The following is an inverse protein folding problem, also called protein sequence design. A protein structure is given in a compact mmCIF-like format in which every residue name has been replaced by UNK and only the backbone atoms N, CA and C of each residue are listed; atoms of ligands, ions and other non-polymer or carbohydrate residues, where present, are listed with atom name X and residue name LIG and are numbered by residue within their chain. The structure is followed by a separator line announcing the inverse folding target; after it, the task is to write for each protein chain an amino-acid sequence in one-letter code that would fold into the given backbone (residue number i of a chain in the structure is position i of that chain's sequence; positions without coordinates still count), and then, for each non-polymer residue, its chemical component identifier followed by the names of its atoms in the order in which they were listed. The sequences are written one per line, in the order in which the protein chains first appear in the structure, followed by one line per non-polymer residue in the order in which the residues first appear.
data_IF_936459411218
#
_entry.id   IF_936459411218
#
_cell.length_a   1.000
_cell.length_b   1.000
_cell.length_c   1.000
_cell.angle_alpha   90.00
_cell.angle_beta   90.00
_cell.angle_gamma   90.00
#
_symmetry.space_group_name_H-M   'P 1'
#
loop_
_entity.id
_entity.type
_entity.pdbx_description
1 polymer ?
#
# COMPACT_ATOMS: atom_id res chain seq x y z
N UNK A 1 -50.46 46.61 -40.63
CA UNK A 1 -49.20 46.55 -40.75
C UNK A 1 -49.06 45.86 -39.15
N UNK A 2 -48.85 44.29 -39.14
CA UNK A 2 -48.70 43.11 -38.33
C UNK A 2 -47.47 43.50 -37.48
N UNK A 3 -47.65 43.28 -36.37
CA UNK A 3 -46.77 43.19 -35.57
C UNK A 3 -45.93 41.54 -35.40
N UNK A 4 -44.99 41.07 -35.53
CA UNK A 4 -44.60 39.96 -35.50
C UNK A 4 -43.55 39.47 -34.10
N UNK A 5 -43.91 39.15 -33.11
CA UNK A 5 -43.50 38.24 -31.85
C UNK A 5 -43.27 37.30 -32.02
N UNK A 6 -42.02 37.20 -32.25
CA UNK A 6 -41.19 35.73 -32.14
C UNK A 6 -40.55 35.50 -30.73
N UNK A 7 -41.30 34.87 -30.19
CA UNK A 7 -40.90 33.76 -28.66
C UNK A 7 -40.07 32.92 -29.07
N UNK A 8 -38.77 33.40 -28.66
CA UNK A 8 -37.44 32.18 -28.71
C UNK A 8 -37.62 31.76 -27.55
N UNK A 9 -37.96 30.04 -27.41
CA UNK A 9 -38.17 29.10 -25.88
C UNK A 9 -36.53 28.69 -26.23
N UNK A 10 -35.75 28.88 -24.90
CA UNK A 10 -34.38 28.29 -24.68
C UNK A 10 -34.47 27.23 -23.99
N UNK A 11 -34.37 26.50 -24.26
CA UNK A 11 -34.00 24.47 -23.71
C UNK A 11 -32.96 25.07 -22.71
N UNK A 12 -32.52 24.89 -21.83
CA UNK A 12 -31.61 24.63 -20.57
C UNK A 12 -31.68 23.37 -20.48
N UNK A 13 -30.41 22.75 -21.07
CA UNK A 13 -30.19 21.46 -21.54
C UNK A 13 -29.37 21.06 -19.62
N UNK A 14 -29.84 20.42 -18.88
CA UNK A 14 -29.03 20.52 -17.67
C UNK A 14 -28.12 19.06 -17.85
N UNK A 15 -27.22 19.62 -17.61
CA UNK A 15 -25.73 18.43 -18.11
C UNK A 15 -25.64 17.92 -16.94
N UNK A 16 -26.12 16.78 -16.55
CA UNK A 16 -25.73 15.90 -15.25
C UNK A 16 -23.94 15.49 -15.65
N UNK A 17 -23.25 16.18 -14.57
CA UNK A 17 -22.05 15.71 -14.64
C UNK A 17 -22.02 14.27 -14.04
N UNK A 18 -22.07 13.43 -14.70
CA UNK A 18 -21.56 11.80 -13.99
C UNK A 18 -20.00 11.82 -14.41
N UNK A 19 -19.81 11.75 -13.21
CA UNK A 19 -18.20 11.64 -13.34
C UNK A 19 -17.96 10.16 -12.93
N UNK A 20 -17.61 9.31 -14.21
CA UNK A 20 -17.78 8.03 -14.46
C UNK A 20 -16.37 7.88 -13.48
N UNK A 21 -16.32 6.65 -13.07
CA UNK A 21 -15.09 6.17 -12.12
C UNK A 21 -14.37 5.60 -12.86
N UNK A 22 -12.65 6.23 -13.20
CA UNK A 22 -11.97 5.90 -14.39
C UNK A 22 -11.75 4.51 -14.03
N UNK A 23 -11.98 3.40 -14.35
CA UNK A 23 -11.55 1.78 -14.19
C UNK A 23 -10.10 1.88 -14.67
N UNK A 24 -8.96 2.13 -13.26
CA UNK A 24 -7.66 1.71 -13.75
C UNK A 24 -6.64 2.74 -12.68
N UNK A 25 -7.41 3.35 -11.72
CA UNK A 25 -6.69 4.21 -10.56
C UNK A 25 -7.46 3.76 -9.42
N UNK A 26 -6.46 3.54 -8.36
CA UNK A 26 -6.71 3.50 -6.94
C UNK A 26 -7.10 5.03 -6.68
N UNK A 27 -8.06 4.84 -5.32
CA UNK A 27 -8.43 6.44 -4.86
C UNK A 27 -7.38 6.89 -4.27
N UNK A 28 -7.36 8.25 -4.65
CA UNK A 28 -6.25 8.96 -4.25
C UNK A 28 -5.60 8.38 -2.76
N UNK A 29 -6.39 8.07 -1.59
CA UNK A 29 -6.14 7.95 -0.74
C UNK A 29 -5.27 6.99 -0.41
N UNK A 30 -5.59 5.81 -0.95
CA UNK A 30 -4.96 4.54 -1.17
C UNK A 30 -3.46 4.34 -2.13
N UNK A 31 -3.91 5.23 -2.79
CA UNK A 31 -2.45 5.60 -3.74
C UNK A 31 -1.73 6.79 -3.03
N UNK A 32 -2.09 7.79 -2.24
CA UNK A 32 -0.87 8.28 -1.41
C UNK A 32 -0.42 7.17 -0.56
N UNK A 33 -1.09 6.24 0.16
CA UNK A 33 -0.89 5.54 1.15
C UNK A 33 0.11 4.53 0.38
N UNK A 34 -0.20 3.81 -0.47
CA UNK A 34 1.00 3.09 -1.25
C UNK A 34 2.03 3.63 -1.62
N UNK A 35 2.05 4.83 -2.17
CA UNK A 35 3.56 5.76 -2.86
C UNK A 35 4.06 6.16 -1.72
N UNK A 36 4.00 6.76 -0.30
CA UNK A 36 4.47 6.52 0.37
C UNK A 36 5.11 6.05 1.28
N UNK A 37 4.40 4.75 0.95
CA UNK A 37 4.95 3.25 2.10
C UNK A 37 6.41 2.51 1.52
N UNK A 38 5.86 2.58 -0.06
CA UNK A 38 6.91 2.38 -0.71
C UNK A 38 8.15 3.43 -0.77
N UNK A 39 7.77 4.79 -0.68
CA UNK A 39 9.39 5.85 -0.28
C UNK A 39 10.03 5.75 1.02
N UNK A 40 9.26 5.18 2.21
CA UNK A 40 9.75 5.00 3.60
C UNK A 40 10.66 3.69 3.10
N UNK A 41 10.13 2.72 2.46
CA UNK A 41 10.62 1.43 2.15
C UNK A 41 12.11 1.83 1.60
N UNK A 42 11.88 2.60 0.86
CA UNK A 42 13.05 2.85 -0.02
C UNK A 42 14.31 3.52 0.64
N UNK A 43 13.49 4.59 1.33
CA UNK A 43 14.47 5.34 2.07
C UNK A 43 15.36 4.85 3.38
N UNK A 44 14.54 3.64 3.90
CA UNK A 44 15.41 3.39 5.04
C UNK A 44 15.17 1.94 5.80
N UNK A 45 14.87 1.20 4.47
CA UNK A 45 15.22 -0.55 4.40
C UNK A 45 16.75 -1.02 5.22
N UNK A 46 17.59 -1.68 5.42
CA UNK A 46 18.46 -2.34 5.71
C UNK A 46 19.14 -3.03 3.90
N UNK A 47 18.06 -3.85 3.29
CA UNK A 47 18.82 -4.32 2.40
C UNK A 47 17.89 -3.19 0.99
N UNK A 48 17.99 -1.88 1.63
CA UNK A 48 16.77 -1.33 0.38
C UNK A 48 18.25 -0.48 -0.95
N UNK A 49 19.56 -0.96 -1.09
CA UNK A 49 20.56 -1.11 -2.03
C UNK A 49 20.10 -2.10 -3.04
N UNK A 50 20.07 -3.55 -2.90
CA UNK A 50 19.34 -4.86 -2.79
C UNK A 50 18.26 -4.62 -3.79
N UNK A 51 17.48 -3.56 -3.88
CA UNK A 51 16.36 -4.15 -4.17
C UNK A 51 15.53 -3.42 -5.80
N UNK A 52 15.12 -3.71 -6.58
CA UNK A 52 14.76 -3.28 -7.38
C UNK A 52 13.77 -2.19 -7.35
N UNK A 53 13.76 -0.77 -7.30
CA UNK A 53 12.83 -0.13 -6.82
C UNK A 53 12.01 -0.62 -7.83
N UNK A 54 12.05 0.05 -9.10
CA UNK A 54 11.14 0.05 -10.34
C UNK A 54 10.36 -1.20 -10.50
N UNK A 55 10.89 -2.03 -10.62
CA UNK A 55 10.06 -3.23 -10.60
C UNK A 55 9.36 -3.86 -9.63
N UNK A 56 9.70 -3.29 -7.81
CA UNK A 56 8.77 -3.47 -6.64
C UNK A 56 7.10 -2.63 -6.88
N UNK A 57 7.83 -1.04 -7.54
CA UNK A 57 6.66 -0.45 -7.35
C UNK A 57 5.86 -0.80 -8.50
N UNK A 58 5.95 -1.32 -9.19
CA UNK A 58 5.00 -1.63 -10.08
C UNK A 58 4.52 -3.02 -10.12
N UNK A 59 4.91 -4.24 -9.74
CA UNK A 59 4.71 -5.55 -9.03
C UNK A 59 3.65 -5.20 -7.85
N UNK A 60 3.62 -3.77 -7.18
CA UNK A 60 2.63 -3.39 -5.79
C UNK A 60 1.50 -3.06 -6.80
N UNK A 61 1.78 -2.03 -7.39
CA UNK A 61 0.49 -1.21 -7.57
C UNK A 61 -0.10 -2.48 -8.66
N UNK A 62 0.59 -3.22 -9.70
CA UNK A 62 -0.15 -4.78 -9.66
C UNK A 62 -1.40 -4.90 -8.82
N UNK A 63 -0.53 -5.40 -7.87
CA UNK A 63 -1.29 -6.40 -6.44
C UNK A 63 -2.57 -5.36 -6.14
N UNK A 64 -2.45 -3.86 -6.15
CA UNK A 64 -2.82 -3.53 -5.33
C UNK A 64 -4.37 -2.72 -6.36
N UNK A 65 -4.73 -2.53 -7.60
CA UNK A 65 -5.71 -3.10 -8.12
C UNK A 65 -6.74 -3.37 -7.71
N UNK A 66 -8.32 -2.35 -8.05
CA UNK A 66 -9.45 -2.57 -7.30
C UNK A 66 -9.12 -2.29 -5.76
N UNK A 67 -8.37 -1.81 -5.08
CA UNK A 67 -8.47 -1.80 -3.70
C UNK A 67 -9.01 -0.65 -3.33
N UNK A 68 -10.33 -0.31 -2.90
CA UNK A 68 -11.16 0.93 -2.80
C UNK A 68 -10.56 1.64 -1.42
N UNK A 69 -10.21 1.01 -0.45
CA UNK A 69 -9.75 1.36 0.99
C UNK A 69 -8.19 1.23 1.16
N UNK A 70 -7.76 1.62 2.60
CA UNK A 70 -6.12 1.55 3.03
C UNK A 70 -6.46 -0.07 3.27
N UNK A 71 -7.71 -0.56 4.09
CA UNK A 71 -7.39 -1.97 4.61
C UNK A 71 -7.31 -3.12 3.07
N UNK A 72 -8.44 -2.97 2.60
CA UNK A 72 -8.47 -3.45 1.07
C UNK A 72 -6.50 -3.71 0.43
N UNK A 73 -6.12 -2.32 0.76
CA UNK A 73 -4.19 -2.63 0.25
C UNK A 73 -4.01 -3.47 0.69
N UNK A 74 -3.84 -3.46 2.26
CA UNK A 74 -2.78 -3.98 3.54
C UNK A 74 -2.47 -5.46 2.97
N UNK A 75 -3.15 -6.69 2.55
CA UNK A 75 -2.89 -7.56 2.19
C UNK A 75 -1.82 -8.12 1.49
N UNK A 76 -1.00 -6.98 0.38
CA UNK A 76 0.03 -6.68 -0.40
C UNK A 76 1.38 -6.52 0.36
N UNK A 77 1.51 -6.41 1.43
CA UNK A 77 2.32 -6.07 2.36
C UNK A 77 3.49 -7.10 2.73
N UNK A 78 2.92 -8.43 3.01
CA UNK A 78 3.77 -9.68 3.71
C UNK A 78 4.30 -9.71 2.26
N UNK A 79 3.94 -9.25 1.11
CA UNK A 79 4.79 -9.94 -0.93
C UNK A 79 5.78 -8.44 -0.59
N UNK A 80 5.76 -7.08 -0.11
CA UNK A 80 6.55 -6.10 -0.12
C UNK A 80 7.54 -6.27 0.90
N UNK A 81 7.04 -7.01 2.06
CA UNK A 81 8.59 -7.27 3.08
C UNK A 81 9.21 -8.40 2.39
N UNK A 82 8.66 -9.49 1.78
CA UNK A 82 9.53 -10.20 1.17
C UNK A 82 10.94 -9.90 -0.22
N UNK A 83 10.18 -9.15 -0.72
CA UNK A 83 10.99 -8.32 -1.97
C UNK A 83 12.03 -7.85 -0.92
N UNK A 84 11.53 -6.84 -0.10
CA UNK A 84 12.81 -6.52 1.27
C UNK A 84 13.75 -7.31 1.72
N UNK A 85 13.37 -8.90 1.77
CA UNK A 85 13.96 -9.92 2.61
C UNK A 85 13.93 -9.44 4.18
N UNK A 86 13.16 -8.73 4.25
CA UNK A 86 12.52 -8.82 5.93
C UNK A 86 11.53 -9.13 6.41
N UNK A 87 11.82 -10.25 7.79
CA UNK A 87 11.26 -11.05 7.82
C UNK A 87 10.54 -10.85 9.40
N UNK A 88 11.68 -9.45 9.72
CA UNK A 88 11.47 -9.00 10.96
C UNK A 88 10.40 -8.06 10.93
N UNK A 89 10.27 -6.90 9.46
CA UNK A 89 9.33 -6.38 9.17
C UNK A 89 8.20 -6.60 9.34
N UNK A 90 6.93 -5.84 9.91
CA UNK A 90 5.58 -5.80 9.73
C UNK A 90 4.93 -4.29 9.52
N UNK A 91 3.50 -4.49 8.95
CA UNK A 91 2.71 -3.48 9.21
C UNK A 91 1.70 -3.58 10.22
N UNK A 92 1.22 -2.76 10.98
CA UNK A 92 0.62 -3.12 11.98
C UNK A 92 -1.09 -1.94 11.36
N UNK A 93 -1.93 -2.45 11.77
CA UNK A 93 -3.20 -1.50 11.32
C UNK A 93 -4.37 -1.74 12.23
N UNK A 94 -5.20 -1.61 12.90
CA UNK A 94 -6.08 -1.87 13.68
C UNK A 94 -6.33 -3.30 14.12
N UNK A 95 -4.97 -3.28 14.65
CA UNK A 95 -4.78 -4.07 15.59
C UNK A 95 -4.73 -6.01 14.56
N UNK A 96 -4.49 -5.33 13.61
CA UNK A 96 -3.97 -6.65 12.35
C UNK A 96 -2.80 -6.17 12.66
N UNK A 97 -1.51 -7.75 12.31
CA UNK A 97 -0.23 -7.33 11.67
C UNK A 97 -0.05 -7.87 10.08
N UNK A 98 0.21 -7.58 9.17
CA UNK A 98 0.74 -7.67 8.01
C UNK A 98 2.28 -8.00 7.99
N UNK A 99 2.71 -9.35 7.83
CA UNK A 99 4.35 -9.64 7.64
C UNK A 99 4.54 -10.32 6.71
N UNK A 100 5.40 -10.59 6.21
CA UNK A 100 5.85 -12.02 5.04
C UNK A 100 6.23 -13.19 6.63
N UNK A 101 6.04 -14.29 6.38
CA UNK A 101 6.90 -15.51 7.10
C UNK A 101 7.66 -16.17 6.53
N UNK A 102 8.63 -15.88 6.43
CA UNK A 102 9.37 -16.42 5.96
C UNK A 102 10.02 -18.33 6.77
N UNK A 103 9.60 -19.34 6.00
CA UNK A 103 9.44 -20.49 6.19
C UNK A 103 10.84 -21.20 6.16
N UNK A 104 12.15 -20.35 5.47
CA UNK A 104 13.01 -20.94 5.23
C UNK A 104 14.03 -20.80 5.98
N UNK A 105 14.07 -19.72 6.62
CA UNK A 105 14.77 -19.01 8.27
C UNK A 105 15.30 -20.36 9.20
N UNK A 106 16.30 -20.42 9.37
CA UNK A 106 16.77 -21.48 9.82
C UNK A 106 16.99 -20.86 11.62
N UNK A 107 16.42 -21.38 12.70
CA UNK A 107 15.99 -20.92 13.70
C UNK A 107 17.62 -21.27 14.46
N UNK A 108 18.15 -19.84 15.42
CA UNK A 108 18.81 -19.47 15.93
C UNK A 108 19.27 -20.96 17.24
N UNK A 109 19.82 -21.66 16.77
CA UNK A 109 20.29 -23.13 17.53
C UNK A 109 21.35 -23.02 18.57
N UNK A 110 22.29 -22.00 18.81
CA UNK A 110 23.09 -21.93 19.81
C UNK A 110 23.18 -22.07 21.35
N UNK A 111 23.01 -23.16 22.11
CA UNK A 111 22.57 -23.45 23.18
C UNK A 111 23.03 -22.26 24.26
N UNK A 112 24.45 -22.20 23.98
CA UNK A 112 25.18 -21.43 24.89
C UNK A 112 24.36 -19.90 25.04
N UNK A 113 23.73 -19.41 23.47
CA UNK A 113 23.34 -18.15 24.10
C UNK A 113 22.01 -18.04 23.74
N UNK A 114 21.25 -19.11 23.64
CA UNK A 114 19.85 -19.35 24.57
C UNK A 114 19.77 -19.37 25.97
N UNK A 115 20.85 -20.19 26.64
CA UNK A 115 20.91 -20.29 27.97
C UNK A 115 21.15 -19.30 28.58
N UNK A 116 22.29 -17.71 28.26
CA UNK A 116 22.27 -16.77 28.58
C UNK A 116 21.00 -16.06 28.56
N UNK A 117 20.16 -15.86 27.07
CA UNK A 117 19.19 -15.22 27.17
C UNK A 117 18.11 -15.50 28.11
N UNK A 118 18.16 -16.84 28.24
CA UNK A 118 17.29 -17.29 29.17
C UNK A 118 17.23 -16.71 30.84
N UNK A 119 18.48 -16.47 31.37
CA UNK A 119 18.41 -15.81 32.76
C UNK A 119 18.35 -14.21 32.36
N UNK A 120 17.75 -13.71 31.28
CA UNK A 120 17.63 -12.67 30.95
C UNK A 120 18.50 -11.40 31.24
N UNK A 121 18.73 -10.09 30.66
CA UNK A 121 19.93 -9.35 31.16
C UNK A 121 19.45 -8.35 32.62
N UNK A 122 19.98 -8.62 33.51
CA UNK A 122 19.91 -7.76 34.57
C UNK A 122 20.48 -6.37 33.86
N UNK A 123 19.45 -5.71 34.01
CA UNK A 123 19.68 -4.28 34.22
C UNK A 123 20.45 -4.27 35.46
N UNK A 124 21.95 -3.54 35.67
CA UNK A 124 22.50 -3.01 36.42
C UNK A 124 22.65 -1.58 37.38
#
# INVERSE_FOLDING_TARGET
MRLFISTLLTLVSTQAIHAQPTKGSLPDSVDAFLSKSLTLLQTHSLERNAVDWPQLRQAAYQRAQGAQTISDLLPIYPFIFEQLKDDHGWLAYRGKTYKWYNKTRVPYTNTTVKAALAKKPGLQ
#
